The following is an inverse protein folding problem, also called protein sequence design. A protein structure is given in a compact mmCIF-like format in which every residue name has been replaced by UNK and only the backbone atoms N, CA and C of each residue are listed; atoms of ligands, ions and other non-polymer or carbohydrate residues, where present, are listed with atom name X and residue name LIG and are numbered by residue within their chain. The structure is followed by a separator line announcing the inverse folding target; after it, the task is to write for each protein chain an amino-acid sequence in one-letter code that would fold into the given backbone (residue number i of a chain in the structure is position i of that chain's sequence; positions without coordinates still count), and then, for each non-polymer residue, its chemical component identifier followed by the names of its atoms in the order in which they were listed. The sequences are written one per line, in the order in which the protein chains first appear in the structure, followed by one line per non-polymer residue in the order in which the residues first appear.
data_IF_109081413900
#
_entry.id   IF_109081413900
#
_cell.length_a   1.000
_cell.length_b   1.000
_cell.length_c   1.000
_cell.angle_alpha   90.00
_cell.angle_beta   90.00
_cell.angle_gamma   90.00
#
_symmetry.space_group_name_H-M   'P 1'
#
loop_
_entity.id
_entity.type
_entity.pdbx_description
1 polymer ?
#
# COMPACT_ATOMS: atom_id res chain seq x y z
N UNK A 1 -24.16 -25.58 10.11
CA UNK A 1 -24.62 -24.77 9.24
C UNK A 1 -23.40 -24.24 8.44
N UNK A 2 -23.68 -23.43 7.42
CA UNK A 2 -21.83 -22.81 6.84
C UNK A 2 -22.06 -21.78 7.40
N UNK A 3 -21.06 -21.24 7.86
CA UNK A 3 -20.39 -20.09 8.77
C UNK A 3 -20.01 -19.32 7.60
N UNK A 4 -20.10 -19.05 6.18
CA UNK A 4 -20.01 -18.24 5.21
C UNK A 4 -20.97 -18.12 3.54
N UNK A 5 -21.37 -16.99 3.80
CA UNK A 5 -22.17 -16.77 2.49
C UNK A 5 -21.33 -16.81 1.05
N UNK A 6 -21.93 -17.07 0.23
CA UNK A 6 -21.34 -17.39 -1.22
C UNK A 6 -22.12 -16.47 -2.10
N UNK A 7 -21.08 -15.58 -3.18
CA UNK A 7 -21.83 -15.08 -4.14
C UNK A 7 -21.24 -14.71 -5.31
N UNK A 8 -22.27 -14.47 -6.71
CA UNK A 8 -21.80 -14.10 -7.81
C UNK A 8 -20.70 -15.25 -8.38
N UNK A 9 -19.80 -15.51 -9.41
CA UNK A 9 -19.23 -16.30 -9.89
C UNK A 9 -18.54 -17.02 -9.20
N UNK A 10 -18.59 -16.99 -7.37
CA UNK A 10 -18.07 -17.83 -6.55
C UNK A 10 -18.40 -19.60 -7.00
N UNK A 11 -17.07 -20.79 -6.81
CA UNK A 11 -17.49 -21.82 -6.92
C UNK A 11 -17.17 -22.50 -5.92
N UNK A 12 -17.28 -23.64 -5.31
CA UNK A 12 -16.44 -24.23 -3.97
C UNK A 12 -16.09 -25.75 -4.68
N UNK A 13 -14.63 -26.15 -4.24
CA UNK A 13 -14.44 -27.67 -4.36
C UNK A 13 -13.93 -27.93 -3.12
N UNK A 14 -13.96 -29.35 -2.76
CA UNK A 14 -13.05 -29.85 -2.01
C UNK A 14 -11.94 -29.22 -1.49
N UNK A 15 -10.92 -28.04 -2.30
CA UNK A 15 -10.01 -28.23 -2.29
C UNK A 15 -9.57 -26.63 -1.75
N UNK A 16 -10.35 -26.07 -2.32
CA UNK A 16 -10.43 -24.08 -2.40
C UNK A 16 -11.61 -23.70 -3.09
N UNK A 17 -12.06 -22.50 -2.26
CA UNK A 17 -13.20 -21.49 -2.81
C UNK A 17 -12.69 -20.54 -4.01
N UNK A 18 -12.91 -20.88 -5.10
CA UNK A 18 -12.48 -20.01 -6.24
C UNK A 18 -13.58 -19.02 -6.32
N UNK A 19 -13.07 -17.86 -6.21
CA UNK A 19 -13.91 -16.43 -6.36
C UNK A 19 -14.04 -16.15 -7.84
N UNK A 20 -13.17 -15.92 -8.75
CA UNK A 20 -13.54 -15.90 -10.24
C UNK A 20 -12.37 -17.22 -10.76
N UNK A 21 -13.08 -17.70 -12.08
CA UNK A 21 -12.30 -17.97 -12.91
C UNK A 21 -11.64 -17.80 -13.63
N UNK A 22 -10.60 -18.01 -14.49
CA UNK A 22 -10.09 -17.40 -15.68
C UNK A 22 -10.39 -16.88 -16.53
N UNK A 23 -12.21 -16.28 -16.63
CA UNK A 23 -12.90 -15.95 -17.63
C UNK A 23 -12.92 -14.34 -17.03
N UNK A 24 -13.15 -13.59 -18.71
CA UNK A 24 -13.79 -12.14 -18.66
C UNK A 24 -14.88 -12.13 -17.99
N UNK A 25 -15.05 -10.77 -17.12
CA UNK A 25 -16.05 -10.03 -16.81
C UNK A 25 -16.82 -10.71 -15.62
N UNK A 26 -16.02 -11.12 -14.96
CA UNK A 26 -16.61 -12.57 -13.44
C UNK A 26 -16.22 -11.77 -12.10
N UNK A 27 -16.98 -11.63 -11.30
CA UNK A 27 -17.11 -11.23 -9.97
C UNK A 27 -18.26 -12.17 -9.06
N UNK A 28 -17.02 -12.38 -7.99
CA UNK A 28 -17.47 -13.26 -6.75
C UNK A 28 -16.67 -12.93 -5.75
N UNK A 29 -17.28 -13.23 -4.61
CA UNK A 29 -17.32 -12.96 -2.93
C UNK A 29 -17.46 -13.84 -2.08
N UNK A 30 -17.14 -13.69 -1.01
CA UNK A 30 -17.55 -14.41 -0.06
C UNK A 30 -17.40 -14.26 1.28
N UNK A 31 -18.66 -14.15 2.17
CA UNK A 31 -18.63 -13.14 3.40
C UNK A 31 -19.18 -14.17 4.76
N UNK A 32 -18.29 -13.66 5.93
CA UNK A 32 -18.57 -14.52 7.12
C UNK A 32 -20.44 -13.66 7.22
N UNK A 33 -20.54 -15.09 8.38
CA UNK A 33 -22.24 -14.31 8.76
C UNK A 33 -22.02 -13.66 9.84
N UNK A 34 -20.95 -13.76 10.66
CA UNK A 34 -21.09 -13.08 12.07
C UNK A 34 -20.17 -12.40 12.15
N UNK A 35 -20.52 -11.23 12.79
CA UNK A 35 -19.75 -9.97 12.86
C UNK A 35 -18.59 -10.30 13.92
N UNK A 36 -17.16 -9.74 13.36
CA UNK A 36 -16.35 -9.98 14.43
C UNK A 36 -16.07 -8.95 15.90
N UNK A 37 -16.33 -9.57 16.71
CA UNK A 37 -15.88 -8.33 18.15
C UNK A 37 -14.66 -8.29 18.85
N UNK A 38 -13.60 -8.69 18.20
CA UNK A 38 -12.37 -9.11 18.45
C UNK A 38 -11.81 -7.72 18.19
N UNK A 39 -11.11 -7.15 19.62
CA UNK A 39 -10.77 -6.25 19.46
C UNK A 39 -8.84 -6.08 18.81
N UNK A 40 -8.78 -7.27 19.03
CA UNK A 40 -7.08 -7.39 18.71
C UNK A 40 -7.23 -8.67 17.72
N UNK A 41 -6.83 -8.93 16.38
CA UNK A 41 -7.00 -10.32 15.83
C UNK A 41 -5.72 -10.05 14.49
N UNK A 42 -5.63 -11.36 13.81
CA UNK A 42 -5.01 -11.91 13.05
C UNK A 42 -5.43 -12.49 12.06
N UNK A 43 -5.82 -12.58 10.71
CA UNK A 43 -6.08 -13.02 9.86
C UNK A 43 -5.31 -13.90 8.98
N UNK A 44 -5.05 -14.92 8.62
CA UNK A 44 -4.02 -15.29 8.08
C UNK A 44 -4.89 -16.14 6.90
N UNK A 45 -4.58 -15.31 5.22
CA UNK A 45 -5.13 -16.20 3.97
C UNK A 45 -4.36 -16.94 3.42
N UNK A 46 -4.66 -18.06 3.45
CA UNK A 46 -4.31 -19.29 1.94
C UNK A 46 -4.81 -18.89 0.86
N UNK A 47 -3.99 -18.04 -0.39
CA UNK A 47 -4.19 -17.81 -1.19
C UNK A 47 -3.84 -18.48 -2.51
N UNK A 48 -4.29 -18.48 -3.52
CA UNK A 48 -3.59 -18.44 -5.24
C UNK A 48 -4.01 -18.13 -6.26
N UNK A 49 -3.50 -16.97 -6.73
CA UNK A 49 -3.68 -16.44 -8.04
C UNK A 49 -2.99 -17.31 -9.19
N UNK A 50 -3.63 -17.37 -9.57
CA UNK A 50 -3.44 -18.21 -10.96
C UNK A 50 -3.63 -18.17 -12.32
N UNK A 51 -2.79 -18.44 -13.44
CA UNK A 51 -3.80 -18.30 -15.19
C UNK A 51 -2.94 -17.93 -15.84
N UNK A 52 -3.41 -18.90 -17.27
CA UNK A 52 -2.96 -18.49 -18.85
C UNK A 52 -2.77 -17.64 -19.43
N UNK A 53 -2.79 -16.58 -19.10
CA UNK A 53 -2.67 -14.90 -18.98
C UNK A 53 -1.02 -14.85 -19.34
N UNK A 54 -0.33 -14.68 -20.50
CA UNK A 54 0.95 -14.36 -20.78
C UNK A 54 1.79 -13.04 -20.48
N UNK A 55 2.75 -12.45 -20.07
CA UNK A 55 3.10 -12.14 -19.43
C UNK A 55 1.97 -10.84 -18.66
N UNK A 56 1.94 -9.53 -19.53
CA UNK A 56 0.72 -8.71 -17.97
C UNK A 56 -0.49 -8.96 -18.75
N UNK A 57 -0.82 -9.58 -19.62
CA UNK A 57 -2.11 -10.22 -20.03
C UNK A 57 -2.90 -10.60 -19.13
N UNK A 58 -3.03 -10.28 -17.79
CA UNK A 58 -3.74 -10.92 -16.90
C UNK A 58 -4.33 -9.67 -16.06
N UNK A 59 -5.26 -10.02 -15.00
CA UNK A 59 -6.34 -9.31 -14.15
C UNK A 59 -7.25 -9.47 -13.41
N UNK A 60 -7.81 -8.67 -12.59
CA UNK A 60 -7.45 -7.65 -12.03
C UNK A 60 -6.42 -8.09 -10.42
N UNK A 61 -8.06 -9.02 -9.94
CA UNK A 61 -6.92 -9.11 -8.76
C UNK A 61 -8.22 -9.76 -7.65
N UNK A 62 -7.70 -9.62 -6.68
CA UNK A 62 -9.06 -9.74 -5.11
C UNK A 62 -8.67 -8.90 -3.90
N UNK A 63 -9.80 -8.61 -3.29
CA UNK A 63 -9.78 -7.76 -2.05
C UNK A 63 -9.97 -9.05 -0.96
N UNK A 64 -9.21 -8.15 0.38
CA UNK A 64 -9.95 -9.20 1.33
C UNK A 64 -10.61 -7.87 2.63
N UNK A 65 -10.89 -7.95 2.90
CA UNK A 65 -12.80 -7.44 3.65
C UNK A 65 -12.58 -7.32 5.17
N UNK A 66 -12.99 -6.28 5.87
CA UNK A 66 -13.48 -6.36 7.05
C UNK A 66 -13.85 -4.90 7.37
N UNK A 67 -15.45 -4.86 7.20
CA UNK A 67 -16.31 -3.69 6.30
C UNK A 67 -17.46 -4.52 6.90
N UNK A 68 -18.58 -3.03 7.44
CA UNK A 68 -20.01 -2.97 7.78
C UNK A 68 -20.85 -3.72 7.33
N UNK A 69 -21.07 -3.40 5.68
CA UNK A 69 -21.69 -4.20 4.89
C UNK A 69 -20.85 -5.82 4.48
N UNK A 70 -21.92 -6.50 4.35
CA UNK A 70 -21.88 -7.76 3.58
C UNK A 70 -22.42 -7.92 2.20
N UNK A 71 -22.03 -8.70 1.43
CA UNK A 71 -22.41 -9.47 0.36
C UNK A 71 -23.32 -8.32 -0.48
N UNK A 72 -22.53 -7.14 -1.06
CA UNK A 72 -23.12 -6.19 -1.91
C UNK A 72 -22.13 -6.53 -2.93
N UNK A 73 -22.70 -6.41 -4.13
CA UNK A 73 -21.30 -6.49 -5.31
C UNK A 73 -21.13 -5.10 -5.82
N UNK A 74 -20.05 -4.92 -6.61
CA UNK A 74 -19.44 -3.64 -6.85
C UNK A 74 -18.26 -3.66 -7.57
N UNK A 75 -17.71 -2.46 -8.43
CA UNK A 75 -16.42 -2.37 -9.23
C UNK A 75 -15.15 -2.32 -8.28
N UNK A 76 -14.82 -2.80 -7.17
CA UNK A 76 -13.52 -2.86 -6.38
C UNK A 76 -13.82 -4.07 -6.13
N UNK A 77 -13.22 -4.95 -7.08
CA UNK A 77 -12.58 -6.51 -7.54
C UNK A 77 -13.93 -7.32 -6.47
N UNK A 78 -15.03 -6.80 -7.65
CA UNK A 78 -16.57 -7.59 -7.21
C UNK A 78 -17.22 -7.16 -6.48
N UNK A 79 -16.67 -6.07 -5.12
CA UNK A 79 -17.62 -5.31 -4.27
C UNK A 79 -17.84 -4.09 -4.38
N UNK A 80 -18.91 -3.59 -3.50
CA UNK A 80 -19.20 -2.21 -3.45
C UNK A 80 -18.33 -1.29 -3.01
N UNK A 81 -18.24 -0.15 -3.95
CA UNK A 81 -17.42 0.80 -3.60
C UNK A 81 -18.40 1.54 -2.40
N UNK A 82 -17.12 2.77 -1.70
CA UNK A 82 -17.94 3.74 -0.51
C UNK A 82 -17.81 2.98 0.44
N UNK A 83 -16.99 1.67 0.55
CA UNK A 83 -17.51 0.44 1.68
C UNK A 83 -17.12 1.72 3.26
N UNK A 84 -17.43 0.89 4.19
CA UNK A 84 -17.05 1.73 6.31
C UNK A 84 -16.22 0.10 6.16
N UNK A 85 -14.79 0.14 6.51
CA UNK A 85 -13.92 -0.31 7.16
C UNK A 85 -12.86 -0.34 6.40
N UNK A 86 -12.08 -1.67 6.34
CA UNK A 86 -10.98 -1.79 5.91
C UNK A 86 -10.53 -2.48 4.63
N UNK A 87 -9.67 -2.00 3.60
CA UNK A 87 -9.75 -3.01 2.37
C UNK A 87 -8.61 -3.42 2.38
N UNK A 88 -7.71 -4.16 2.09
CA UNK A 88 -6.65 -5.05 1.64
C UNK A 88 -6.47 -5.46 -0.01
N UNK A 89 -6.08 -4.64 -0.99
CA UNK A 89 -6.15 -5.25 -2.24
C UNK A 89 -4.95 -6.03 -2.70
N UNK A 90 -5.03 -6.83 -3.21
CA UNK A 90 -4.06 -7.56 -3.76
C UNK A 90 -4.00 -7.26 -5.50
N UNK A 91 -3.75 -6.55 -5.90
CA UNK A 91 -4.03 -6.08 -7.20
C UNK A 91 -3.12 -6.53 -8.50
N UNK A 92 -3.09 -7.33 -9.66
CA UNK A 92 -2.41 -8.00 -10.23
C UNK A 92 -2.20 -6.78 -11.74
N UNK A 93 -3.12 -6.23 -11.68
CA UNK A 93 -2.80 -5.38 -13.19
C UNK A 93 -2.67 -3.86 -13.02
N UNK A 94 -1.58 -3.01 -13.49
CA UNK A 94 -1.46 -1.81 -13.87
C UNK A 94 -2.46 -1.12 -14.46
N UNK A 95 -3.36 -0.93 -14.36
CA UNK A 95 -4.59 0.16 -14.79
C UNK A 95 -3.91 1.51 -14.98
N UNK A 96 -3.25 2.21 -14.29
CA UNK A 96 -2.23 3.12 -14.87
C UNK A 96 -1.10 2.57 -15.27
N UNK A 97 -0.94 3.83 -16.49
CA UNK A 97 0.13 3.67 -17.61
C UNK A 97 1.85 4.31 -17.50
N UNK A 98 1.31 5.29 -16.61
CA UNK A 98 2.58 6.17 -16.22
C UNK A 98 2.73 5.77 -14.01
N UNK A 99 2.25 4.61 -13.90
CA UNK A 99 2.12 3.83 -12.12
C UNK A 99 4.02 3.96 -12.04
N UNK A 100 4.41 4.56 -11.26
CA UNK A 100 5.56 4.06 -10.22
C UNK A 100 5.17 2.96 -9.85
N UNK A 101 4.39 2.34 -9.35
CA UNK A 101 4.42 1.13 -8.49
C UNK A 101 4.57 -0.16 -9.08
N UNK A 102 5.22 -1.18 -8.82
CA UNK A 102 5.57 -2.74 -9.66
C UNK A 102 4.57 -3.30 -9.05
N UNK A 103 4.15 -4.34 -9.92
CA UNK A 103 2.78 -5.27 -9.86
C UNK A 103 2.95 -6.29 -10.46
N UNK A 104 2.93 -7.41 -9.30
CA UNK A 104 1.52 -7.37 -8.18
C UNK A 104 1.96 -6.30 -7.19
N UNK A 105 1.15 -5.49 -6.83
CA UNK A 105 0.62 -4.86 -5.47
C UNK A 105 -0.05 -4.99 -4.54
N UNK A 106 0.08 -4.81 -3.70
CA UNK A 106 -0.54 -5.16 -2.46
C UNK A 106 -0.31 -3.53 -1.62
N UNK A 107 -1.98 -3.64 -1.27
CA UNK A 107 -2.27 -1.83 -0.85
C UNK A 107 -3.37 -2.39 0.80
N UNK A 108 -3.50 -1.44 1.44
CA UNK A 108 -4.34 -0.84 2.57
C UNK A 108 -5.68 0.13 1.86
N UNK A 109 -6.79 0.50 2.24
CA UNK A 109 -7.59 1.32 2.32
C UNK A 109 -8.41 1.59 2.93
N UNK A 110 -8.46 2.57 4.47
CA UNK A 110 -9.35 2.63 5.17
C UNK A 110 -11.18 3.44 4.75
N UNK A 111 -11.12 3.26 4.92
CA UNK A 111 -12.68 4.14 4.25
C UNK A 111 -13.93 4.30 5.31
N UNK A 112 -14.77 5.29 5.32
CA UNK A 112 -15.98 6.08 6.09
C UNK A 112 -16.81 5.41 5.24
N UNK A 113 -17.16 5.03 4.32
CA UNK A 113 -18.15 5.52 3.03
C UNK A 113 -18.23 6.70 2.08
N UNK A 114 -16.73 7.68 2.48
CA UNK A 114 -17.22 9.02 1.69
C UNK A 114 -15.85 8.82 0.78
N UNK A 115 -15.30 7.74 0.64
CA UNK A 115 -13.83 7.76 -0.35
C UNK A 115 -13.90 6.28 -1.34
N UNK A 116 -13.75 7.23 -2.85
CA UNK A 116 -14.00 5.74 -3.64
C UNK A 116 -12.94 4.97 -4.40
N UNK A 117 -12.74 3.99 -4.36
CA UNK A 117 -11.68 3.59 -5.18
C UNK A 117 -11.48 3.62 -6.41
N UNK A 118 -10.50 4.42 -7.24
CA UNK A 118 -10.52 5.04 -8.46
C UNK A 118 -9.85 3.75 -9.15
N UNK A 119 -10.40 2.37 -9.70
CA UNK A 119 -9.66 1.68 -10.32
C UNK A 119 -9.08 1.63 -11.61
N UNK A 120 -8.86 2.97 -12.27
CA UNK A 120 -8.37 3.50 -13.39
C UNK A 120 -6.92 3.62 -12.67
N UNK A 121 -6.61 4.28 -11.38
CA UNK A 121 -5.59 4.45 -11.14
C UNK A 121 -4.87 3.23 -9.82
N UNK A 122 -5.09 1.88 -9.71
CA UNK A 122 -5.02 1.07 -8.97
C UNK A 122 -5.45 1.96 -7.69
N UNK A 123 -6.57 2.94 -6.79
CA UNK A 123 -6.60 3.10 -5.69
C UNK A 123 -5.24 4.49 -5.15
N UNK A 124 -4.65 4.70 -6.02
CA UNK A 124 -3.69 5.61 -5.74
C UNK A 124 -3.86 6.61 -4.87
N UNK A 125 -5.16 7.12 -4.79
CA UNK A 125 -5.52 8.64 -3.80
C UNK A 125 -5.97 8.33 -2.76
N UNK A 126 -6.34 7.08 -3.28
CA UNK A 126 -7.06 6.67 -1.57
C UNK A 126 -6.17 5.29 -0.38
N UNK A 127 -4.33 5.37 -1.02
CA UNK A 127 -3.95 4.20 -0.67
C UNK A 127 -3.36 4.93 1.05
N UNK A 128 -3.37 3.93 1.67
CA UNK A 128 -2.97 4.01 3.12
C UNK A 128 -1.37 3.69 3.25
N UNK A 129 -1.08 2.39 2.73
CA UNK A 129 0.22 1.81 2.60
C UNK A 129 0.06 0.56 1.42
N UNK A 130 1.19 0.19 1.30
CA UNK A 130 1.29 -0.59 0.40
C UNK A 130 2.50 -1.27 -0.36
N UNK A 131 2.75 -2.42 -0.83
CA UNK A 131 4.18 -2.85 -1.21
C UNK A 131 4.24 -3.90 -2.74
N UNK A 132 5.07 -4.21 -3.30
CA UNK A 132 5.48 -4.70 -4.20
C UNK A 132 5.40 -6.46 -3.65
N UNK A 133 4.50 -7.43 -4.88
CA UNK A 133 4.95 -8.35 -4.06
C UNK A 133 4.54 -9.82 -5.37
N UNK A 134 5.19 -10.35 -5.12
CA UNK A 134 5.46 -11.64 -6.57
C UNK A 134 4.39 -12.60 -6.09
N UNK A 135 3.11 -12.34 -6.35
CA UNK A 135 2.08 -13.36 -5.74
C UNK A 135 1.38 -14.22 -6.69
N UNK A 136 1.54 -14.51 -8.36
CA UNK A 136 0.82 -14.73 -9.53
C UNK A 136 1.72 -15.71 -9.87
N UNK A 137 1.31 -17.29 -9.82
CA UNK A 137 1.77 -17.96 -10.42
C UNK A 137 2.89 -18.70 -10.08
N UNK A 138 2.83 -18.62 -8.40
CA UNK A 138 3.62 -19.50 -7.66
C UNK A 138 3.96 -20.82 -7.92
N UNK A 139 4.79 -21.63 -7.38
CA UNK A 139 4.54 -22.59 -7.78
C UNK A 139 4.60 -23.49 -6.40
N UNK A 140 4.06 -22.81 -5.28
CA UNK A 140 4.28 -23.05 -4.04
C UNK A 140 3.29 -22.31 -3.01
N UNK A 141 2.78 -22.30 -2.00
CA UNK A 141 1.73 -21.63 -1.62
C UNK A 141 2.16 -20.28 -1.10
N UNK A 142 1.04 -19.56 -0.98
CA UNK A 142 1.00 -18.26 -0.66
C UNK A 142 0.22 -17.45 0.21
N UNK A 143 0.67 -17.17 1.53
CA UNK A 143 -0.17 -16.56 2.75
C UNK A 143 0.00 -14.99 2.62
N UNK A 144 -0.86 -14.62 3.12
CA UNK A 144 -0.95 -13.26 3.31
C UNK A 144 -1.61 -13.23 5.22
N UNK A 145 -0.81 -12.73 5.92
CA UNK A 145 -1.26 -12.07 7.26
C UNK A 145 -1.75 -10.65 7.40
N UNK A 146 -2.69 -10.63 8.05
CA UNK A 146 -3.30 -9.05 8.40
C UNK A 146 -3.55 -9.12 9.51
N UNK A 147 -2.81 -8.30 10.56
CA UNK A 147 -3.31 -7.95 11.85
C UNK A 147 -3.46 -6.74 11.95
N UNK A 148 -4.04 -6.80 12.79
CA UNK A 148 -4.98 -4.97 13.38
C UNK A 148 -4.75 -5.40 15.07
N UNK A 149 -4.38 -4.37 15.84
CA UNK A 149 -3.72 -4.52 17.58
C UNK A 149 -3.43 -3.25 17.88
N UNK A 150 -4.11 -2.46 18.76
CA UNK A 150 -4.48 -1.46 19.43
C UNK A 150 -3.83 -0.35 18.58
N UNK A 151 -4.75 -0.03 17.06
CA UNK A 151 -4.90 0.47 16.12
C UNK A 151 -3.29 0.76 15.21
N UNK A 152 -2.85 -0.49 15.23
CA UNK A 152 -1.59 -0.63 14.52
C UNK A 152 -1.95 -1.69 13.34
N UNK A 153 -2.40 -1.65 12.13
CA UNK A 153 -2.20 -2.51 11.12
C UNK A 153 -1.02 -3.15 10.21
N UNK A 154 -0.84 -3.98 10.51
CA UNK A 154 0.16 -5.17 9.58
C UNK A 154 0.21 -6.05 9.23
N UNK A 155 0.73 -5.81 7.30
CA UNK A 155 0.58 -7.02 6.74
C UNK A 155 1.60 -7.76 6.33
N UNK A 156 1.75 -8.57 6.19
CA UNK A 156 2.80 -9.27 5.72
C UNK A 156 2.99 -10.81 4.88
N UNK A 157 3.62 -11.35 4.05
CA UNK A 157 3.47 -12.26 3.17
C UNK A 157 4.31 -13.11 3.25
N UNK A 158 4.34 -14.63 3.37
CA UNK A 158 4.87 -15.72 2.88
C UNK A 158 4.40 -16.14 1.84
N UNK A 159 5.68 -16.28 1.23
CA UNK A 159 5.60 -16.05 -1.16
C UNK A 159 7.05 -16.54 -1.52
N UNK A 160 7.75 -16.97 -0.74
CA UNK A 160 9.72 -17.15 -0.86
C UNK A 160 9.27 -18.81 -0.94
N UNK A 161 8.45 -19.49 -0.19
CA UNK A 161 8.47 -20.90 0.37
C UNK A 161 9.65 -21.33 1.44
N UNK A 162 9.94 -20.20 2.58
CA UNK A 162 10.55 -19.78 3.20
C UNK A 162 9.89 -19.92 4.83
N UNK A 163 8.62 -20.24 4.71
CA UNK A 163 7.99 -20.38 5.94
C UNK A 163 8.49 -19.38 6.96
N UNK A 164 8.05 -17.86 6.74
CA UNK A 164 8.61 -16.85 7.05
C UNK A 164 7.98 -15.65 6.92
N UNK A 165 7.39 -14.72 7.70
CA UNK A 165 6.28 -13.79 7.21
C UNK A 165 7.56 -12.40 7.18
N UNK A 166 7.17 -12.26 5.57
CA UNK A 166 7.91 -11.11 5.19
C UNK A 166 6.85 -9.78 5.46
N UNK A 167 7.59 -8.44 6.24
CA UNK A 167 6.79 -7.26 6.45
C UNK A 167 6.43 -6.94 4.91
N UNK A 168 5.19 -6.73 4.66
CA UNK A 168 4.84 -5.87 3.27
C UNK A 168 4.66 -4.37 4.04
N UNK A 169 3.92 -3.75 4.74
CA UNK A 169 3.84 -2.65 5.40
C UNK A 169 3.25 -2.79 6.92
N UNK A 170 3.61 -1.82 7.75
CA UNK A 170 3.01 -1.59 9.14
C UNK A 170 3.05 -0.08 9.44
N UNK A 171 1.73 0.09 9.72
CA UNK A 171 1.55 1.71 10.09
C UNK A 171 0.36 1.35 11.43
N UNK A 172 0.96 2.76 12.06
CA UNK A 172 -0.02 3.06 12.96
C UNK A 172 -1.24 3.91 12.59
N UNK A 173 -2.08 4.39 14.07
CA UNK A 173 -3.14 5.03 13.84
C UNK A 173 -4.21 4.99 13.18
N UNK A 174 -4.58 3.66 12.69
CA UNK A 174 -5.74 2.76 12.41
C UNK A 174 -6.91 2.71 13.26
N UNK A 175 -7.82 3.43 12.79
CA UNK A 175 -9.39 3.29 13.60
C UNK A 175 -9.95 2.06 13.46
N UNK A 176 -10.29 1.59 13.17
CA UNK A 176 -11.19 0.45 13.04
C UNK A 176 -12.46 -0.18 14.04
N UNK A 177 -13.69 -0.18 13.87
CA UNK A 177 -14.68 -0.57 14.86
C UNK A 177 -14.69 -2.05 15.05
N UNK A 178 -15.54 -2.63 16.05
CA UNK A 178 -15.72 -3.71 15.77
C UNK A 178 -17.53 -4.64 15.66
N UNK A 179 -17.43 -5.48 15.51
CA UNK A 179 -18.95 -6.10 14.80
C UNK A 179 -18.56 -5.79 13.28
N UNK A 180 -17.84 -5.76 11.93
CA UNK A 180 -17.62 -5.66 11.27
C UNK A 180 -17.42 -7.30 10.69
N UNK A 181 -17.76 -7.03 9.28
CA UNK A 181 -17.87 -8.69 9.06
C UNK A 181 -16.46 -8.97 7.81
N UNK A 182 -15.87 -9.91 8.37
CA UNK A 182 -15.13 -10.59 7.08
C UNK A 182 -15.24 -11.11 6.07
N UNK A 183 -14.60 -10.62 4.66
CA UNK A 183 -14.90 -11.40 3.40
C UNK A 183 -14.03 -11.10 2.76
N UNK A 184 -14.01 -11.96 1.10
CA UNK A 184 -12.97 -11.75 0.11
C UNK A 184 -13.92 -11.46 -1.17
N UNK A 185 -13.59 -11.03 -1.87
CA UNK A 185 -14.08 -10.85 -3.33
C UNK A 185 -12.59 -10.58 -4.11
N UNK A 186 -12.96 -10.78 -5.59
CA UNK A 186 -12.33 -10.90 -6.98
C UNK A 186 -13.23 -10.78 -7.80
N UNK A 187 -12.27 -9.51 -8.94
CA UNK A 187 -13.03 -9.39 -10.08
C UNK A 187 -11.93 -9.55 -11.32
N UNK A 188 -12.73 -9.68 -12.58
CA UNK A 188 -11.99 -9.85 -13.94
C UNK A 188 -12.73 -8.86 -14.76
N UNK A 189 -11.77 -8.12 -15.81
CA UNK A 189 -12.03 -7.47 -16.49
C UNK A 189 -12.38 -7.96 -18.09
N UNK A 190 -11.43 -7.49 -18.92
CA UNK A 190 -11.16 -7.72 -19.99
C UNK A 190 -10.10 -8.90 -20.09
N UNK A 191 -9.07 -8.71 -18.76
CA UNK A 191 -8.33 -9.62 -18.48
C UNK A 191 -8.66 -10.32 -17.19
N UNK A 192 -8.36 -11.57 -17.15
CA UNK A 192 -8.43 -12.88 -16.60
C UNK A 192 -7.14 -13.42 -15.61
N UNK A 193 -8.13 -14.19 -14.11
CA UNK A 193 -7.03 -14.93 -13.67
C UNK A 193 -8.27 -16.09 -12.56
N UNK A 194 -7.60 -16.86 -12.37
CA UNK A 194 -8.13 -17.45 -10.96
C UNK A 194 -7.80 -17.34 -9.95
N UNK A 195 -8.86 -16.60 -9.08
CA UNK A 195 -8.85 -16.18 -7.64
C UNK A 195 -9.15 -17.12 -6.83
N UNK A 196 -8.47 -18.15 -6.50
CA UNK A 196 -8.65 -19.09 -5.18
C UNK A 196 -8.37 -18.85 -3.76
N UNK A 197 -9.34 -19.05 -2.69
CA UNK A 197 -9.22 -18.44 -0.97
C UNK A 197 -9.15 -20.12 -0.83
N UNK A 198 -7.75 -20.93 -0.56
CA UNK A 198 -7.87 -22.55 0.41
C UNK A 198 -8.07 -22.07 1.60
N UNK A 199 -7.77 -21.23 2.33
CA UNK A 199 -8.24 -21.08 3.75
C UNK A 199 -7.99 -19.62 4.08
N UNK A 200 -8.95 -19.18 5.53
CA UNK A 200 -9.18 -18.22 6.21
C UNK A 200 -8.91 -18.56 7.70
N UNK A 201 -8.17 -18.46 8.06
CA UNK A 201 -7.94 -18.85 9.49
C UNK A 201 -7.76 -17.64 10.47
N UNK A 202 -8.42 -17.23 11.74
CA UNK A 202 -9.00 -16.04 12.34
C UNK A 202 -7.83 -16.35 13.55
N UNK A 203 -7.49 -15.49 14.16
CA UNK A 203 -6.82 -15.89 15.62
C UNK A 203 -7.36 -14.25 16.13
N UNK A 204 -7.30 -14.75 17.34
CA UNK A 204 -7.25 -13.69 18.58
C UNK A 204 -6.58 -13.12 18.74
N UNK A 205 -6.09 -12.38 19.54
CA UNK A 205 -4.75 -11.82 20.05
C UNK A 205 -4.67 -11.35 21.74
N UNK A 206 -4.26 -12.48 22.49
CA UNK A 206 -4.30 -11.76 24.25
C UNK A 206 -3.49 -10.43 24.29
N UNK A 207 -4.14 -9.23 24.07
CA UNK A 207 -3.52 -7.97 24.33
C UNK A 207 -4.42 -7.29 25.59
N UNK A 208 -3.79 -6.79 26.45
CA UNK A 208 -4.07 -5.96 27.87
C UNK A 208 -4.59 -4.76 27.55
N UNK A 209 -6.01 -4.58 27.56
CA UNK A 209 -6.55 -3.20 27.20
C UNK A 209 -6.56 -2.46 28.88
N UNK A 210 -6.91 -0.86 28.47
CA UNK A 210 -6.76 -0.25 29.68
C UNK A 210 -8.09 -0.35 30.38
N UNK A 211 -8.67 0.01 31.50
CA UNK A 211 -10.19 0.37 31.39
C UNK A 211 -10.81 1.03 31.09
N UNK A 212 -10.19 2.33 30.74
CA UNK A 212 -11.08 3.20 29.77
C UNK A 212 -11.00 2.66 28.54
N UNK A 213 -10.48 2.30 27.99
CA UNK A 213 -10.32 1.32 26.57
C UNK A 213 -11.57 0.14 26.84
N UNK A 214 -11.85 -0.46 28.12
CA UNK A 214 -13.28 -0.84 28.11
C UNK A 214 -14.51 -0.60 28.12
N UNK A 215 -14.29 0.94 28.50
CA UNK A 215 -15.72 2.07 28.71
C UNK A 215 -16.09 2.51 27.49
N UNK A 216 -15.18 2.00 26.49
CA UNK A 216 -15.74 2.91 24.88
C UNK A 216 -16.62 1.59 24.27
N UNK A 217 -17.71 1.57 23.51
CA UNK A 217 -18.26 1.24 22.75
C UNK A 217 -17.65 1.19 21.43
N UNK A 218 -16.53 0.09 21.58
CA UNK A 218 -16.03 -0.38 20.36
C UNK A 218 -16.66 -0.25 18.57
N UNK A 219 -18.22 -0.61 18.87
CA UNK A 219 -18.89 -0.61 17.65
C UNK A 219 -19.51 0.52 17.23
N UNK A 220 -19.20 1.95 17.45
CA UNK A 220 -19.23 2.87 17.52
C UNK A 220 -17.75 3.41 16.93
N UNK A 221 -17.08 3.30 16.92
CA UNK A 221 -15.78 3.63 16.50
C UNK A 221 -16.14 3.83 14.86
N UNK A 222 -15.82 5.31 14.04
CA UNK A 222 -15.80 5.52 12.43
C UNK A 222 -14.63 4.88 11.98
N UNK A 223 -14.85 4.33 11.02
CA UNK A 223 -13.50 4.14 10.28
C UNK A 223 -12.49 4.78 9.80
N UNK A 224 -11.00 5.54 10.42
CA UNK A 224 -10.04 6.40 10.25
C UNK A 224 -9.25 6.23 10.39
N UNK A 225 -8.14 7.02 9.97
CA UNK A 225 -7.03 7.01 10.05
C UNK A 225 -6.09 8.11 10.95
N UNK A 226 -5.99 8.12 12.18
CA UNK A 226 -5.25 9.45 12.68
C UNK A 226 -3.63 9.39 11.86
N UNK A 227 -3.22 10.62 11.40
CA UNK A 227 -2.10 11.07 11.02
C UNK A 227 -1.51 11.36 12.11
N UNK A 228 -0.69 10.58 12.89
CA UNK A 228 0.29 10.68 13.53
C UNK A 228 2.08 9.89 12.96
N UNK A 229 2.03 11.17 12.45
CA UNK A 229 3.54 11.12 11.93
C UNK A 229 4.20 9.51 12.26
N UNK A 230 4.21 8.15 11.48
CA UNK A 230 5.27 7.63 11.65
C UNK A 230 6.21 7.67 12.08
N UNK A 231 6.72 7.37 13.62
CA UNK A 231 8.10 7.41 13.90
C UNK A 231 9.28 7.17 12.72
N UNK A 232 8.95 6.57 11.35
CA UNK A 232 9.76 7.06 10.30
C UNK A 232 10.03 8.21 9.75
N UNK A 233 10.25 8.49 10.29
CA UNK A 233 11.01 10.37 9.99
C UNK A 233 11.45 11.66 11.45
N UNK A 234 11.52 10.42 12.35
CA UNK A 234 12.18 11.79 13.56
C UNK A 234 14.03 11.01 13.24
N UNK A 235 14.23 11.58 12.14
CA UNK A 235 15.36 12.07 11.89
C UNK A 235 15.16 13.64 12.61
N UNK A 236 15.72 13.78 13.76
CA UNK A 236 15.28 15.33 14.34
C UNK A 236 15.72 16.35 13.58
N UNK A 237 14.64 16.84 12.16
CA UNK A 237 15.49 17.89 11.58
C UNK A 237 14.71 18.87 12.47
N UNK A 238 15.23 20.04 13.53
CA UNK A 238 14.38 21.47 14.18
C UNK A 238 15.29 21.90 13.09
N UNK A 239 14.17 22.06 11.97
CA UNK A 239 13.71 24.09 11.22
C UNK A 239 12.92 23.72 10.48
N UNK A 240 11.69 23.78 10.61
CA UNK A 240 10.86 24.91 9.61
C UNK A 240 10.81 26.19 10.20
N UNK A 241 12.13 26.41 9.23
CA UNK A 241 12.74 27.87 9.29
C UNK A 241 13.65 28.07 8.13
N UNK A 242 12.84 29.20 7.17
CA UNK A 242 13.03 29.55 5.95
C UNK A 242 14.52 30.76 6.76
N UNK A 243 15.38 30.29 7.18
CA UNK A 243 16.80 30.75 7.68
C UNK A 243 17.98 29.99 7.25
N UNK A 244 18.75 30.08 6.39
CA UNK A 244 19.84 29.98 6.35
C UNK A 244 20.83 29.06 7.93
N UNK A 245 20.60 27.66 7.52
CA UNK A 245 21.28 26.66 8.38
C UNK A 245 22.98 27.08 8.42
N UNK A 246 23.62 27.28 9.72
CA UNK A 246 24.86 26.95 9.39
C UNK A 246 25.56 26.38 8.45
N UNK A 247 26.27 26.91 7.87
CA UNK A 247 27.39 26.09 6.52
C UNK A 247 28.25 25.24 7.26
N UNK A 248 28.10 24.06 7.02
CA UNK A 248 29.13 23.13 7.72
C UNK A 248 30.69 23.12 7.24
N UNK A 249 31.68 23.11 8.23
CA UNK A 249 32.83 23.63 7.76
C UNK A 249 33.22 23.15 6.75
N UNK A 250 33.16 21.84 5.76
CA UNK A 250 33.58 21.78 4.22
C UNK A 250 32.82 22.22 3.67
N UNK A 251 31.81 22.30 3.73
CA UNK A 251 30.68 23.29 2.84
C UNK A 251 31.53 24.95 2.56
N UNK A 252 31.96 25.73 3.92
CA UNK A 252 32.48 26.75 3.87
C UNK A 252 33.84 26.45 3.11
N UNK A 253 34.70 25.66 3.16
CA UNK A 253 35.84 25.65 2.72
C UNK A 253 35.78 25.11 0.85
N UNK A 254 34.84 24.62 0.48
CA UNK A 254 34.73 24.56 -0.88
C UNK A 254 34.06 26.13 -1.30
N UNK A 255 33.10 26.94 -0.71
CA UNK A 255 32.51 28.08 -0.46
C UNK A 255 33.92 28.84 -1.27
N UNK A 256 34.88 29.08 0.01
CA UNK A 256 36.02 29.78 -0.26
C UNK A 256 37.05 29.57 -1.01
N UNK A 257 37.21 28.07 -1.45
CA UNK A 257 37.88 27.40 -2.77
C UNK A 257 37.86 28.12 -3.82
N UNK A 258 36.07 28.01 -4.20
CA UNK A 258 35.66 28.62 -5.47
C UNK A 258 35.99 29.60 -5.70
N UNK A 259 35.37 30.82 -4.16
CA UNK A 259 36.25 31.83 -4.41
C UNK A 259 37.47 32.49 -5.13
N UNK A 260 38.33 31.67 -4.52
CA UNK A 260 39.32 32.14 -4.67
C UNK A 260 40.08 31.91 -5.91
N UNK A 261 39.51 30.33 -6.27
CA UNK A 261 39.94 30.17 -7.72
C UNK A 261 39.01 31.33 -9.20
N UNK A 262 38.02 31.43 -8.91
CA UNK A 262 37.45 32.49 -9.49
C UNK A 262 38.49 33.79 -9.32
N UNK A 263 38.40 34.22 -8.13
CA UNK A 263 39.62 35.62 -8.15
C UNK A 263 40.59 35.30 -8.76
N UNK A 264 41.34 34.36 -9.23
CA UNK A 264 42.42 33.92 -9.65
C UNK A 264 42.08 33.61 -10.92
N UNK A 265 41.57 33.26 -11.39
CA UNK A 265 40.70 33.12 -12.94
C UNK A 265 40.36 34.83 -13.50
N UNK A 266 39.84 35.73 -12.64
CA UNK A 266 39.31 37.15 -12.67
C UNK A 266 40.64 37.99 -13.27
N UNK A 267 41.94 37.52 -12.20
CA UNK A 267 42.99 38.68 -12.53
C UNK A 267 44.15 37.82 -13.59
N UNK A 268 43.92 37.10 -14.06
CA UNK A 268 44.56 35.96 -15.27
C UNK A 268 43.50 36.58 -16.47
N UNK A 269 42.51 36.47 -16.71
CA UNK A 269 41.75 37.35 -17.75
C UNK A 269 41.92 39.00 -17.86
N UNK A 270 42.15 39.29 -16.36
CA UNK A 270 41.97 40.97 -16.29
C UNK A 270 43.55 40.69 -16.66
N UNK A 271 44.55 40.24 -16.12
CA UNK A 271 45.77 40.70 -17.28
C UNK A 271 46.27 40.41 -18.71
N UNK A 272 45.50 39.44 -19.07
CA UNK A 272 45.75 38.72 -20.46
C UNK A 272 45.01 39.80 -21.03
N UNK A 273 43.61 40.67 -20.97
CA UNK A 273 43.29 41.38 -21.61
C UNK A 273 43.21 42.80 -21.87
N UNK A 274 44.55 43.31 -20.22
CA UNK A 274 45.29 44.21 -19.98
C UNK A 274 46.38 44.64 -20.94
N UNK A 275 47.24 43.47 -21.13
CA UNK A 275 48.52 43.47 -22.04
C UNK A 275 47.90 42.86 -23.61
N UNK A 276 46.81 42.84 -23.70
CA UNK A 276 46.48 42.52 -25.07
C UNK A 276 45.90 43.98 -25.70
N UNK A 277 45.03 45.12 -24.56
CA UNK A 277 45.12 46.36 -24.65
C UNK A 277 46.24 47.30 -24.34
N UNK A 278 47.32 47.02 -23.72
CA UNK A 278 48.38 47.47 -24.13
C UNK A 278 49.42 47.48 -25.55
N UNK A 279 49.70 46.07 -26.08
CA UNK A 279 49.62 45.78 -27.55
C UNK A 279 49.10 46.34 -28.69
N UNK A 280 47.51 46.94 -28.66
CA UNK A 280 46.51 47.40 -29.05
C UNK A 280 47.26 48.67 -29.20
N UNK A 281 47.28 49.61 -27.88
CA UNK A 281 47.76 51.24 -27.94
C UNK A 281 49.02 51.57 -27.96
N UNK A 282 50.18 50.58 -28.40
CA UNK A 282 51.23 50.59 -29.19
C UNK A 282 51.20 50.53 -30.42
N UNK A 283 50.01 50.11 -30.91
CA UNK A 283 50.29 49.99 -32.85
C UNK A 283 49.75 51.57 -33.09
N UNK A 284 49.66 52.49 -32.49
CA UNK A 284 49.21 53.99 -32.48
C UNK A 284 50.07 55.22 -32.28
N UNK A 285 50.81 54.96 -32.01
CA UNK A 285 52.51 55.56 -32.11
C UNK A 285 53.70 54.54 -32.72
#
# INVERSE_FOLDING_TARGET
MPLWDFQGSTMLTSQYVRLTPDERSKEGSIWNRLPCFLKDWELHVHFKIHGAGKKNLHGDGFALWYTQDRLTAGPVFGSKDKFHGLAIFLDTYPNEETSERVFPYISAMVNNGSLIYDHSKDGRWTELAGCTADIRNQNHDTFLAVRYSRGRLTVMTDIEDKNEWKNCFDVAGVRLPTGYFFGASAGTGDLSDNHDIISMKLFQLMVEHSPEDENIDWTKIEPSVSLFKSPKDNVDDPTGNFRSGPLTGWKVFLLLLCSLLGIIVCAVVGAVVFQKRQERNKRFY
#
